data_IF_333922096370
#
_entry.id   IF_333922096370
#
_cell.length_a   1.000
_cell.length_b   1.000
_cell.length_c   1.000
_cell.angle_alpha   90.00
_cell.angle_beta   90.00
_cell.angle_gamma   90.00
#
_symmetry.space_group_name_H-M   'P 1'
#
loop_
_entity.id
_entity.type
_entity.pdbx_description
1 polymer ?
#
# COMPACT_ATOMS: atom_id res chain seq x y z
N UNK A 1 -8.29 23.59 18.28
CA UNK A 1 -9.10 22.45 18.60
C UNK A 1 -8.54 21.52 19.05
N UNK A 2 -8.66 21.05 20.65
CA UNK A 2 -7.53 20.04 20.76
C UNK A 2 -7.74 18.51 19.74
N UNK A 3 -7.14 18.50 19.25
CA UNK A 3 -6.39 17.33 18.33
C UNK A 3 -7.12 15.67 19.20
N UNK A 4 -7.74 14.89 18.36
CA UNK A 4 -7.90 13.55 19.05
C UNK A 4 -7.07 12.81 18.72
N UNK A 5 -6.33 11.74 19.17
CA UNK A 5 -4.95 10.83 19.34
C UNK A 5 -5.70 10.09 17.56
N UNK A 6 -6.59 9.54 17.33
CA UNK A 6 -6.97 8.81 16.20
C UNK A 6 -6.71 9.63 14.78
N UNK A 7 -7.21 11.27 15.32
CA UNK A 7 -7.35 11.70 14.14
C UNK A 7 -5.31 12.71 13.88
N UNK A 8 -4.58 12.29 14.89
CA UNK A 8 -3.21 12.48 14.58
C UNK A 8 -2.68 12.48 13.23
N UNK A 9 -2.34 10.91 13.08
CA UNK A 9 -1.84 10.21 12.11
C UNK A 9 -1.95 11.02 10.35
N UNK A 10 -3.05 11.30 10.46
CA UNK A 10 -4.21 11.72 9.32
C UNK A 10 -3.89 13.22 9.08
N UNK A 11 -3.79 14.21 10.21
CA UNK A 11 -3.31 15.72 10.16
C UNK A 11 -2.14 15.80 9.76
N UNK A 12 -1.17 14.71 10.60
CA UNK A 12 0.56 14.54 10.49
C UNK A 12 0.86 14.27 9.04
N UNK A 13 -0.26 13.56 8.40
CA UNK A 13 0.17 12.99 6.55
C UNK A 13 -0.23 14.14 5.70
N UNK A 14 -1.38 15.11 6.11
CA UNK A 14 -1.88 16.15 5.17
C UNK A 14 -0.87 17.55 5.66
N UNK A 15 -0.21 17.31 6.79
CA UNK A 15 0.68 18.42 6.75
C UNK A 15 2.08 18.33 6.39
N UNK A 16 2.43 17.19 5.61
CA UNK A 16 3.26 16.58 5.34
C UNK A 16 3.67 17.18 3.81
N UNK A 17 2.77 17.36 3.41
CA UNK A 17 2.38 18.12 2.05
C UNK A 17 3.15 17.69 1.33
N UNK A 18 2.89 15.94 0.91
CA UNK A 18 3.12 15.30 0.10
C UNK A 18 2.10 14.92 -0.80
N UNK A 19 2.52 14.07 -1.94
CA UNK A 19 1.66 13.54 -2.92
C UNK A 19 0.06 13.12 -2.63
N UNK A 20 0.29 12.09 -1.86
CA UNK A 20 -0.76 11.53 -1.21
C UNK A 20 -0.54 10.91 0.49
N UNK A 21 -1.60 12.04 1.02
CA UNK A 21 -1.30 11.88 2.37
C UNK A 21 -2.09 10.63 2.80
N UNK A 22 -2.95 9.56 1.76
CA UNK A 22 -2.91 7.92 2.74
C UNK A 22 -1.86 7.11 2.02
N UNK A 23 -0.83 7.59 1.67
CA UNK A 23 0.45 6.97 1.07
C UNK A 23 1.91 7.11 1.96
N UNK A 24 1.37 8.16 2.48
CA UNK A 24 2.18 8.79 3.72
C UNK A 24 2.33 7.82 4.99
N UNK A 25 0.56 7.69 5.36
CA UNK A 25 0.18 6.80 6.04
C UNK A 25 0.42 5.51 6.12
N UNK A 26 0.13 4.78 4.94
CA UNK A 26 0.47 3.36 4.41
C UNK A 26 2.28 3.23 4.67
N UNK A 27 2.94 4.04 4.03
CA UNK A 27 4.58 4.12 4.60
C UNK A 27 4.73 4.22 6.16
N UNK A 28 4.16 5.01 6.80
CA UNK A 28 4.44 5.01 8.33
C UNK A 28 4.28 3.94 9.09
N UNK A 29 2.79 3.37 8.94
CA UNK A 29 2.49 2.06 9.75
C UNK A 29 2.85 1.14 8.90
N UNK A 30 3.40 1.10 7.87
CA UNK A 30 4.45 -0.22 7.22
C UNK A 30 5.58 -0.16 7.83
N UNK A 31 6.58 0.86 8.34
CA UNK A 31 7.31 1.18 8.76
C UNK A 31 7.35 0.72 10.55
N UNK A 32 6.45 1.25 11.04
CA UNK A 32 6.00 0.88 12.25
C UNK A 32 6.01 -1.00 12.53
N UNK A 33 5.11 -1.42 11.11
CA UNK A 33 5.16 -2.62 11.26
C UNK A 33 6.56 -3.46 11.68
N UNK A 34 7.09 -2.46 10.52
CA UNK A 34 8.24 -3.52 10.39
C UNK A 34 9.37 -3.50 11.67
N UNK A 35 9.37 -2.51 12.17
CA UNK A 35 10.12 -2.28 13.30
C UNK A 35 9.27 -3.37 14.62
N UNK A 36 7.90 -3.16 15.01
CA UNK A 36 7.54 -3.93 15.52
C UNK A 36 7.61 -5.79 15.29
N UNK A 37 8.17 -5.93 14.19
CA UNK A 37 8.02 -7.53 14.09
C UNK A 37 9.66 -7.61 13.95
N UNK A 38 10.96 -6.92 13.62
CA UNK A 38 12.31 -6.78 13.26
C UNK A 38 13.05 -6.23 14.42
N UNK A 39 12.31 -4.99 15.13
CA UNK A 39 13.09 -3.89 15.69
C UNK A 39 14.16 -4.60 16.85
N UNK A 40 14.42 -4.10 17.38
CA UNK A 40 15.27 -4.41 18.64
C UNK A 40 14.66 -4.52 19.73
N UNK A 41 13.68 -4.72 20.21
CA UNK A 41 11.91 -5.27 20.79
C UNK A 41 11.19 -6.23 20.43
N UNK A 42 11.75 -6.83 19.40
CA UNK A 42 11.15 -7.74 18.21
C UNK A 42 9.81 -8.67 18.82
N UNK A 43 8.95 -8.17 18.86
CA UNK A 43 7.68 -8.69 19.03
C UNK A 43 7.42 -10.41 18.78
N UNK A 44 7.79 -10.42 17.88
CA UNK A 44 8.12 -12.14 16.70
C UNK A 44 8.25 -12.91 17.97
N UNK A 45 9.32 -12.21 18.26
CA UNK A 45 9.50 -13.48 20.29
C UNK A 45 7.73 -13.48 20.77
N UNK A 46 7.36 -12.91 20.73
CA UNK A 46 5.51 -13.15 21.81
C UNK A 46 4.78 -14.48 21.12
N UNK A 47 4.02 -15.18 21.41
CA UNK A 47 3.89 -15.93 20.67
C UNK A 47 3.00 -16.10 19.99
N UNK A 48 1.73 -15.11 20.36
CA UNK A 48 0.74 -14.95 19.72
C UNK A 48 1.12 -14.22 18.17
N UNK A 49 1.88 -13.14 18.05
CA UNK A 49 2.78 -12.69 17.02
C UNK A 49 3.25 -13.77 16.47
N UNK A 50 4.36 -14.81 16.51
CA UNK A 50 5.03 -15.79 16.00
C UNK A 50 4.00 -16.41 15.43
N UNK A 51 2.44 -16.88 16.39
CA UNK A 51 1.89 -17.71 15.39
C UNK A 51 0.87 -17.00 14.24
N UNK A 52 0.97 -15.66 14.73
CA UNK A 52 0.15 -14.65 13.31
C UNK A 52 0.87 -14.85 12.06
N UNK A 53 2.65 -14.80 12.30
CA UNK A 53 3.22 -14.35 11.26
C UNK A 53 3.64 -16.15 10.87
N UNK A 54 3.83 -16.99 11.54
CA UNK A 54 4.11 -18.19 10.64
C UNK A 54 2.37 -18.80 9.75
N UNK A 55 1.24 -18.27 10.70
CA UNK A 55 0.26 -18.82 9.58
C UNK A 55 0.12 -17.59 8.31
N UNK A 56 0.21 -16.44 8.20
CA UNK A 56 -0.21 -15.98 7.71
C UNK A 56 1.45 -15.60 6.47
N UNK A 57 2.41 -15.67 6.72
CA UNK A 57 3.61 -15.24 6.12
C UNK A 57 4.15 -14.31 5.92
N UNK A 58 4.67 -13.84 4.71
CA UNK A 58 5.49 -12.17 4.11
C UNK A 58 4.76 -12.46 2.63
N UNK A 59 4.44 -11.31 1.75
CA UNK A 59 4.70 -11.22 0.61
C UNK A 59 5.66 -11.78 -0.20
N UNK A 60 5.51 -11.19 -1.45
CA UNK A 60 7.04 -10.87 -1.97
C UNK A 60 7.99 -9.56 -1.79
N UNK A 61 6.66 -8.51 -1.37
CA UNK A 61 7.09 -7.41 -1.56
C UNK A 61 7.98 -7.21 0.39
N UNK A 62 7.20 -7.60 1.06
CA UNK A 62 7.38 -7.61 2.68
C UNK A 62 8.97 -8.37 2.88
N UNK A 63 8.61 -9.60 2.06
CA UNK A 63 10.26 -10.49 2.55
C UNK A 63 11.47 -9.33 2.01
N UNK A 64 11.44 -8.69 0.98
CA UNK A 64 12.31 -8.36 0.19
C UNK A 64 12.29 -7.06 1.07
N UNK A 65 11.70 -5.94 1.66
CA UNK A 65 11.48 -5.02 3.06
C UNK A 65 12.21 -5.57 4.27
N UNK A 66 11.88 -6.70 4.37
CA UNK A 66 12.30 -7.34 5.62
C UNK A 66 14.19 -8.04 5.86
N UNK A 67 14.79 -8.28 4.57
CA UNK A 67 15.96 -8.68 4.44
C UNK A 67 16.93 -7.25 4.17
N UNK A 68 16.05 -6.12 3.51
CA UNK A 68 16.41 -5.07 3.61
C UNK A 68 16.48 -4.45 4.89
N UNK A 69 15.81 -3.99 5.58
CA UNK A 69 15.52 -3.97 6.58
C UNK A 69 17.48 -4.39 7.62
N UNK A 70 17.29 -5.37 7.71
CA UNK A 70 18.37 -6.06 8.52
C UNK A 70 17.85 -7.38 9.47
N UNK A 71 18.44 -7.08 10.93
CA UNK A 71 18.35 -8.47 11.52
C UNK A 71 18.70 -9.65 11.50
N UNK A 72 19.55 -10.04 10.53
CA UNK A 72 19.52 -11.23 10.07
C UNK A 72 19.34 -12.24 10.86
N UNK A 73 19.43 -12.44 12.58
CA UNK A 73 18.73 -13.50 13.34
C UNK A 73 17.58 -13.41 13.59
N UNK A 74 16.91 -12.45 13.66
CA UNK A 74 15.46 -12.29 13.37
C UNK A 74 14.76 -12.50 12.46
N UNK A 75 15.19 -12.39 11.27
CA UNK A 75 15.08 -12.65 9.76
C UNK A 75 14.87 -14.21 9.95
N UNK A 76 16.12 -14.89 10.10
CA UNK A 76 16.30 -16.05 10.50
C UNK A 76 15.48 -17.15 11.13
N UNK A 77 14.98 -16.62 12.25
CA UNK A 77 13.69 -16.99 13.01
C UNK A 77 12.40 -16.96 12.94
N UNK A 78 11.95 -16.11 11.89
CA UNK A 78 10.75 -15.70 11.65
C UNK A 78 10.72 -17.04 10.24
N UNK A 79 11.47 -17.43 9.75
CA UNK A 79 12.02 -17.69 8.23
C UNK A 79 11.62 -19.39 8.81
N UNK A 80 12.63 -19.83 10.16
CA UNK A 80 12.84 -20.92 10.43
C UNK A 80 11.30 -21.44 11.00
N UNK A 81 10.23 -20.63 11.55
CA UNK A 81 9.17 -21.04 12.16
C UNK A 81 7.91 -20.96 10.77
N UNK A 82 7.71 -20.33 10.04
CA UNK A 82 7.25 -20.41 8.80
C UNK A 82 8.00 -21.51 7.76
N UNK A 83 8.57 -22.35 7.78
CA UNK A 83 9.28 -23.00 7.07
C UNK A 83 8.66 -24.69 7.86
N UNK A 84 8.36 -24.48 8.75
CA UNK A 84 7.97 -25.93 9.82
C UNK A 84 6.39 -25.48 9.52
N UNK A 85 5.57 -24.53 9.18
CA UNK A 85 4.34 -24.45 9.51
C UNK A 85 4.26 -24.78 7.62
N UNK A 86 4.84 -24.24 6.57
CA UNK A 86 4.49 -24.68 5.28
C UNK A 86 5.32 -25.48 5.15
N UNK A 87 5.77 -26.42 5.62
CA UNK A 87 6.24 -27.51 5.23
C UNK A 87 5.19 -28.83 5.96
N UNK A 88 4.75 -28.12 6.79
CA UNK A 88 3.86 -29.01 7.20
C UNK A 88 2.52 -29.17 6.44
N UNK A 89 1.86 -28.03 5.85
CA UNK A 89 0.62 -28.02 5.44
C UNK A 89 1.20 -27.98 3.90
N UNK A 90 1.74 -28.32 3.09
CA UNK A 90 2.80 -28.82 2.17
C UNK A 90 2.63 -30.49 1.70
N UNK A 91 3.16 -31.19 3.14
CA UNK A 91 3.04 -32.21 3.06
C UNK A 91 1.66 -32.86 2.91
N UNK A 92 0.37 -31.90 3.65
CA UNK A 92 -1.20 -31.96 3.64
C UNK A 92 -1.58 -32.21 2.75
N UNK A 93 -0.90 -31.12 1.84
CA UNK A 93 -1.32 -30.22 0.62
C UNK A 93 -1.09 -31.64 -0.51
N UNK A 94 0.00 -31.88 -0.81
CA UNK A 94 0.32 -33.11 -1.10
C UNK A 94 0.01 -34.36 -1.25
N UNK A 95 -0.36 -34.83 0.16
CA UNK A 95 -1.43 -36.02 0.38
C UNK A 95 -2.83 -36.06 -0.57
N UNK A 96 -3.48 -34.57 -0.66
CA UNK A 96 -4.81 -34.96 -0.90
C UNK A 96 -4.16 -34.64 -2.51
N UNK A 97 -3.62 -33.95 -3.24
CA UNK A 97 -3.18 -34.23 -4.37
C UNK A 97 -3.67 -35.40 -5.21
N UNK A 98 -4.63 -34.99 -6.15
CA UNK A 98 -5.14 -35.82 -7.37
C UNK A 98 -5.07 -35.40 -8.41
N UNK A 99 -4.07 -35.64 -9.70
CA UNK A 99 -3.79 -34.81 -11.13
C UNK A 99 -5.10 -35.25 -11.70
N UNK A 100 -5.74 -34.59 -12.23
CA UNK A 100 -6.68 -34.12 -13.07
C UNK A 100 -6.53 -35.05 -14.47
N UNK A 101 -7.61 -36.77 -14.72
CA UNK A 101 -7.52 -37.16 -15.71
C UNK A 101 -7.69 -36.34 -17.01
N UNK A 102 -6.32 -36.82 -17.84
CA UNK A 102 -6.67 -36.11 -19.28
C UNK A 102 -7.77 -36.81 -20.14
N UNK A 103 -9.12 -35.85 -20.01
CA UNK A 103 -9.91 -36.58 -21.37
C UNK A 103 -9.94 -36.20 -22.65
N UNK A 104 -9.86 -36.74 -23.61
CA UNK A 104 -9.56 -36.84 -24.94
C UNK A 104 -11.14 -35.73 -25.70
N UNK A 105 -12.32 -35.40 -24.78
CA UNK A 105 -13.11 -33.99 -25.21
C UNK A 105 -12.85 -33.24 -24.55
N UNK A 106 -11.96 -32.65 -23.50
CA UNK A 106 -11.58 -31.57 -22.53
C UNK A 106 -11.08 -30.55 -23.68
N UNK A 107 -10.65 -31.13 -25.09
CA UNK A 107 -9.99 -29.75 -26.22
C UNK A 107 -10.80 -29.13 -26.48
N UNK A 108 -12.28 -29.29 -26.41
CA UNK A 108 -13.16 -28.14 -26.63
C UNK A 108 -14.06 -26.94 -26.02
N UNK A 109 -13.92 -27.05 -24.94
CA UNK A 109 -14.12 -26.23 -23.70
C UNK A 109 -13.11 -25.50 -23.34
N UNK A 110 -12.47 -24.46 -23.99
CA UNK A 110 -11.59 -23.36 -23.60
C UNK A 110 -12.28 -22.61 -22.58
N UNK A 111 -12.86 -23.02 -21.18
CA UNK A 111 -13.19 -21.90 -20.20
C UNK A 111 -12.57 -22.61 -19.04
N UNK A 112 -11.50 -21.28 -18.91
CA UNK A 112 -10.63 -21.48 -17.34
C UNK A 112 -9.38 -22.70 -17.28
N UNK A 113 -8.26 -21.81 -17.30
CA UNK A 113 -7.31 -22.50 -16.80
C UNK A 113 -6.80 -23.60 -15.73
N UNK A 114 -6.39 -24.82 -16.34
CA UNK A 114 -6.24 -25.98 -15.86
C UNK A 114 -5.49 -25.61 -13.96
N UNK A 115 -6.58 -24.94 -13.38
CA UNK A 115 -6.28 -25.04 -11.49
C UNK A 115 -6.32 -25.72 -11.26
N UNK A 116 -4.93 -26.50 -10.61
CA UNK A 116 -4.78 -27.41 -9.57
C UNK A 116 -5.13 -26.66 -8.28
N UNK A 117 -5.32 -27.60 -6.91
CA UNK A 117 -5.27 -27.83 -5.80
C UNK A 117 -3.69 -26.94 -4.89
N UNK A 118 -2.55 -27.52 -5.67
CA UNK A 118 -1.35 -27.41 -5.65
C UNK A 118 -1.21 -25.73 -5.58
N UNK A 119 -1.95 -25.34 -7.10
CA UNK A 119 -1.32 -24.47 -7.68
C UNK A 119 -2.47 -23.31 -6.99
N UNK A 120 -3.26 -23.53 -6.57
CA UNK A 120 -4.86 -22.83 -5.60
C UNK A 120 -4.02 -22.33 -4.36
N UNK A 121 -3.31 -23.08 -3.76
CA UNK A 121 -2.92 -23.38 -2.23
C UNK A 121 -1.50 -22.13 -2.32
N UNK A 122 -0.37 -22.63 -3.03
CA UNK A 122 0.38 -21.51 -3.29
C UNK A 122 -0.14 -20.25 -3.97
N UNK A 123 -0.97 -19.84 -4.69
CA UNK A 123 -1.79 -18.46 -4.71
C UNK A 123 -2.56 -17.75 -3.09
N UNK A 124 -2.77 -18.91 -2.19
CA UNK A 124 -3.49 -17.93 -1.35
C UNK A 124 -2.17 -17.56 -0.06
N UNK A 125 -1.26 -18.39 -0.37
CA UNK A 125 0.18 -18.24 0.24
C UNK A 125 0.55 -16.80 -0.04
N UNK A 126 0.66 -16.67 -1.42
CA UNK A 126 1.62 -15.19 -2.44
C UNK A 126 0.37 -14.55 -1.75
N UNK A 127 -0.68 -14.45 -1.61
CA UNK A 127 -1.84 -13.11 -1.27
C UNK A 127 -1.51 -12.86 0.23
N UNK A 128 -1.01 -13.78 1.19
CA UNK A 128 -1.09 -14.01 2.36
C UNK A 128 0.08 -13.22 2.99
N UNK A 129 -0.25 -12.15 3.84
CA UNK A 129 1.05 -11.52 4.61
C UNK A 129 0.45 -10.42 5.76
N UNK A 130 1.41 -11.31 6.77
CA UNK A 130 1.18 -10.33 7.78
C UNK A 130 1.18 -9.25 8.17
N UNK A 131 1.96 -8.12 7.48
CA UNK A 131 2.45 -6.57 7.52
C UNK A 131 0.81 -6.21 6.76
N UNK A 132 0.76 -6.67 5.45
CA UNK A 132 -0.35 -6.02 4.87
C UNK A 132 -1.88 -6.56 5.55
N UNK A 133 -2.06 -7.34 5.88
CA UNK A 133 -3.03 -7.85 6.76
C UNK A 133 -3.40 -6.72 7.98
N UNK A 134 -2.34 -6.57 9.02
CA UNK A 134 -2.33 -5.89 9.68
C UNK A 134 -3.09 -4.05 8.99
N UNK A 135 -2.36 -3.42 8.12
CA UNK A 135 -2.03 -2.60 7.68
C UNK A 135 -4.24 -2.45 7.31
N UNK A 136 -4.23 -3.47 6.54
CA UNK A 136 -5.71 -3.39 5.67
C UNK A 136 -6.45 -3.61 7.13
N UNK A 137 -6.46 -4.12 8.77
CA UNK A 137 -7.59 -3.59 9.14
C UNK A 137 -7.35 -2.28 9.82
N UNK A 138 -6.60 -1.75 9.79
CA UNK A 138 -6.35 0.14 10.46
C UNK A 138 -7.06 0.62 9.47
N UNK A 139 -6.97 0.40 8.05
CA UNK A 139 -7.00 1.18 6.64
C UNK A 139 -8.63 2.03 6.64
N UNK A 140 -9.75 0.82 7.02
CA UNK A 140 -11.10 1.41 7.37
C UNK A 140 -11.28 2.65 8.50
N UNK A 141 -10.55 2.60 9.50
CA UNK A 141 -10.37 3.25 10.30
C UNK A 141 -10.01 4.73 10.28
N UNK A 142 -9.25 4.99 9.05
CA UNK A 142 -8.18 5.56 8.65
C UNK A 142 -9.42 6.52 7.90
N UNK A 143 -9.91 5.85 6.70
CA UNK A 143 -11.15 6.21 6.10
C UNK A 143 -12.31 6.76 6.71
N UNK A 144 -12.67 5.93 8.08
CA UNK A 144 -13.41 6.88 8.62
C UNK A 144 -13.41 7.83 9.24
N UNK A 145 -12.25 8.03 9.78
CA UNK A 145 -11.57 9.31 10.45
C UNK A 145 -11.69 10.29 9.44
N UNK A 146 -11.06 9.92 7.89
CA UNK A 146 -11.06 11.09 6.94
C UNK A 146 -12.09 11.98 6.44
N UNK A 147 -13.16 11.02 6.50
CA UNK A 147 -14.86 11.51 6.54
C UNK A 147 -15.36 11.84 7.38
N UNK A 148 -15.08 11.62 8.81
CA UNK A 148 -15.35 12.38 10.06
C UNK A 148 -14.74 13.93 9.70
N UNK A 149 -13.85 13.68 9.66
CA UNK A 149 -12.85 15.19 9.63
C UNK A 149 -13.19 16.08 8.49
N UNK A 150 -13.38 15.24 7.15
CA UNK A 150 -13.91 16.59 6.45
C UNK A 150 -15.68 17.04 6.09
N UNK A 151 -16.39 15.91 6.70
CA UNK A 151 -17.46 16.91 7.39
C UNK A 151 -17.77 17.75 8.68
N UNK A 152 -16.58 17.65 9.15
CA UNK A 152 -16.67 18.32 10.75
C UNK A 152 -15.65 19.58 10.85
N UNK A 153 -14.65 19.47 10.04
CA UNK A 153 -13.68 20.27 10.20
C UNK A 153 -13.09 20.81 9.20
N UNK A 154 -13.69 22.47 9.24
CA UNK A 154 -13.46 23.44 7.77
C UNK A 154 -11.85 23.30 7.21
N UNK A 155 -11.16 23.39 8.39
CA UNK A 155 -9.86 23.56 8.48
C UNK A 155 -8.97 22.58 7.89
N UNK A 156 -9.40 20.95 8.28
CA UNK A 156 -8.91 20.27 7.70
C UNK A 156 -9.47 19.60 6.35
N UNK A 157 -10.77 20.35 5.55
CA UNK A 157 -11.53 20.34 4.00
C UNK A 157 -10.57 21.51 3.74
N UNK A 158 -9.84 22.23 3.93
CA UNK A 158 -9.20 23.65 3.22
C UNK A 158 -7.87 23.08 3.23
N UNK A 159 -7.41 21.89 3.74
CA UNK A 159 -6.17 21.65 3.49
C UNK A 159 -6.11 20.46 2.50
N UNK A 160 -7.32 19.77 2.49
CA UNK A 160 -7.27 18.86 1.62
C UNK A 160 -7.46 19.48 0.02
N UNK A 161 -8.04 20.28 0.08
CA UNK A 161 -8.38 20.86 -1.00
C UNK A 161 -7.59 22.34 -2.00
N UNK A 162 -6.54 22.49 -0.90
CA UNK A 162 -5.40 23.00 -0.95
C UNK A 162 -4.18 21.91 -1.44
N UNK A 163 -4.17 21.10 -1.31
CA UNK A 163 -3.30 19.76 -1.18
C UNK A 163 -2.81 19.41 -2.97
N UNK A 164 -2.22 18.30 -3.15
CA UNK A 164 -1.59 17.68 -4.02
C UNK A 164 -2.65 16.68 -4.76
N UNK A 165 -4.02 16.25 -4.09
CA UNK A 165 -4.91 15.30 -3.91
C UNK A 165 -4.51 13.96 -3.51
N UNK A 166 -4.72 13.02 -4.24
CA UNK A 166 -3.95 11.45 -3.91
C UNK A 166 -3.47 10.97 -4.77
N UNK A 167 -2.75 9.75 -4.94
CA UNK A 167 -2.52 9.16 -5.63
C UNK A 167 -4.25 8.36 -6.31
N UNK A 168 -3.88 7.77 -7.85
CA UNK A 168 -5.23 6.77 -8.02
C UNK A 168 -5.74 5.74 -7.26
N UNK A 169 -5.22 5.18 -6.92
CA UNK A 169 -5.11 4.01 -5.97
C UNK A 169 -6.69 4.42 -4.65
N UNK A 170 -5.59 5.61 -3.99
CA UNK A 170 -6.36 5.84 -2.59
C UNK A 170 -7.58 7.07 -3.34
N UNK A 171 -7.42 7.68 -4.60
CA UNK A 171 -8.60 8.45 -5.14
C UNK A 171 -9.66 7.07 -5.02
N UNK A 172 -9.33 6.27 -5.73
CA UNK A 172 -10.67 5.07 -6.05
C UNK A 172 -11.31 4.54 -5.02
N UNK A 173 -10.14 4.57 -4.34
CA UNK A 173 -10.70 4.20 -2.61
C UNK A 173 -11.52 5.07 -1.81
N UNK A 174 -11.22 6.37 -1.92
CA UNK A 174 -11.89 7.41 -1.64
C UNK A 174 -13.05 7.75 -2.26
N UNK A 175 -12.96 7.42 -3.15
CA UNK A 175 -14.75 7.39 -4.25
C UNK A 175 -15.69 6.19 -3.70
N UNK A 176 -15.24 4.81 -3.31
CA UNK A 176 -15.77 3.82 -2.69
C UNK A 176 -16.25 4.04 -1.29
N UNK A 177 -15.62 4.52 -0.76
CA UNK A 177 -16.16 4.91 0.91
C UNK A 177 -16.82 6.17 0.85
N UNK A 178 -16.99 6.79 0.10
CA UNK A 178 -17.64 8.30 -0.03
C UNK A 178 -19.42 7.44 -0.39
N UNK A 179 -19.39 6.69 -0.84
CA UNK A 179 -20.45 6.15 -1.69
C UNK A 179 -21.78 5.81 -0.31
N UNK A 180 -20.47 5.28 0.84
CA UNK A 180 -21.06 4.62 1.49
C UNK A 180 -21.15 5.39 3.54
N UNK A 181 -20.08 7.04 2.81
CA UNK A 181 -19.81 7.57 4.39
C UNK A 181 -20.41 9.31 4.41
N UNK A 182 -20.88 9.44 3.24
CA UNK A 182 -21.70 10.79 2.76
C UNK A 182 -23.47 10.37 2.43
N UNK A 183 -24.09 11.09 3.08
CA UNK A 183 -24.97 11.29 2.35
C UNK A 183 -25.17 12.49 0.67
N UNK A 184 -26.67 12.20 0.08
CA UNK A 184 -26.58 12.68 -1.15
C UNK A 184 -26.16 14.50 -1.16
N UNK A 185 -26.62 15.21 -0.36
CA UNK A 185 -25.63 16.37 -0.34
C UNK A 185 -24.47 16.68 -0.09
N UNK A 186 -23.66 15.75 0.60
CA UNK A 186 -22.23 15.60 1.31
C UNK A 186 -21.92 15.04 -0.63
N UNK A 187 -21.93 14.09 -0.82
CA UNK A 187 -21.57 13.54 -2.39
C UNK A 187 -21.66 14.64 -3.36
N UNK A 188 -22.81 15.56 -3.36
CA UNK A 188 -22.51 16.36 -4.82
C UNK A 188 -21.91 17.56 -4.43
N UNK A 189 -21.21 17.81 -3.27
CA UNK A 189 -20.45 19.05 -2.63
C UNK A 189 -19.06 17.79 -3.09
N UNK A 190 -19.03 16.79 -2.23
CA UNK A 190 -17.33 16.28 -2.45
C UNK A 190 -17.14 15.61 -3.49
N UNK A 191 -17.68 14.94 -4.78
CA UNK A 191 -16.86 14.48 -5.61
C UNK A 191 -16.92 15.25 -6.83
N UNK A 192 -17.51 16.60 -7.18
CA UNK A 192 -17.24 17.85 -7.96
C UNK A 192 -15.47 18.86 -7.27
N UNK A 193 -15.49 18.66 -5.78
CA UNK A 193 -14.21 19.52 -5.32
C UNK A 193 -13.18 17.92 -5.52
N UNK A 194 -13.61 17.08 -5.26
CA UNK A 194 -12.45 16.25 -5.60
C UNK A 194 -11.66 16.07 -7.20
N UNK A 195 -12.33 15.64 -7.58
CA UNK A 195 -12.30 15.57 -8.99
C UNK A 195 -11.96 16.83 -9.69
N UNK A 196 -12.09 18.06 -9.62
CA UNK A 196 -11.38 19.36 -10.11
C UNK A 196 -9.97 19.30 -9.29
N UNK A 197 -9.40 19.00 -7.61
CA UNK A 197 -8.76 18.69 -7.09
C UNK A 197 -7.46 17.27 -7.75
N UNK A 198 -8.39 16.52 -8.03
CA UNK A 198 -7.30 15.80 -8.97
C UNK A 198 -7.06 15.80 -10.35
N UNK A 199 -8.06 16.56 -11.44
CA UNK A 199 -7.75 16.84 -12.22
C UNK A 199 -6.77 18.11 -12.84
N UNK A 200 -6.44 18.75 -11.89
CA UNK A 200 -5.03 19.74 -11.59
C UNK A 200 -4.36 19.37 -11.31
N UNK A 201 -4.16 17.95 -10.41
CA UNK A 201 -3.01 17.73 -10.00
C UNK A 201 -2.04 16.46 -11.05
N UNK A 202 -3.17 16.19 -11.64
CA UNK A 202 -2.46 14.67 -12.59
C UNK A 202 -2.05 15.46 -14.14
N UNK A 203 -2.94 17.06 -14.38
CA UNK A 203 -1.88 17.85 -15.74
C UNK A 203 -0.63 18.34 -14.71
N UNK A 204 -0.85 19.18 -13.72
CA UNK A 204 0.19 19.27 -12.66
C UNK A 204 1.40 18.46 -13.19
N UNK A 205 1.12 17.09 -12.64
CA UNK A 205 2.57 16.23 -12.45
C UNK A 205 2.82 15.56 -13.95
N UNK A 206 1.81 15.50 -14.71
CA UNK A 206 2.01 15.12 -16.52
C UNK A 206 3.10 16.45 -16.96
N UNK A 207 2.31 17.88 -16.50
CA UNK A 207 3.16 18.96 -17.18
C UNK A 207 5.11 19.05 -16.55
N UNK A 208 5.10 18.20 -15.55
CA UNK A 208 6.46 18.57 -14.82
C UNK A 208 7.35 17.05 -15.30
N UNK A 209 6.49 16.01 -15.48
CA UNK A 209 7.09 14.81 -16.50
C UNK A 209 7.49 14.99 -18.03
N UNK A 210 6.64 16.27 -18.61
CA UNK A 210 6.83 15.99 -20.24
C UNK A 210 8.02 17.20 -19.90
N UNK A 211 8.19 18.62 -18.69
CA UNK A 211 9.41 19.41 -19.27
C UNK A 211 10.40 18.70 -18.66
N UNK A 212 10.51 17.33 -17.80
CA UNK A 212 11.67 16.45 -17.36
C UNK A 212 11.79 15.88 -19.27
N UNK A 213 11.06 15.49 -19.93
CA UNK A 213 11.65 14.89 -20.89
C UNK A 213 12.39 15.73 -22.31
N UNK A 214 11.80 16.94 -21.99
CA UNK A 214 12.26 18.24 -23.15
C UNK A 214 13.55 18.66 -22.13
N UNK A 215 13.85 18.70 -21.16
CA UNK A 215 15.15 19.04 -20.61
C UNK A 215 16.16 18.29 -20.81
N UNK A 216 15.94 16.93 -21.72
CA UNK A 216 16.96 16.11 -22.35
C UNK A 216 17.52 16.35 -24.01
N UNK A 217 16.31 17.28 -24.42
CA UNK A 217 16.58 18.04 -25.80
C UNK A 217 17.98 18.47 -25.40
N UNK A 218 18.66 18.43 -26.58
CA UNK A 218 19.96 19.69 -26.26
C UNK A 218 19.80 21.28 -26.35
N UNK A 219 18.46 21.57 -26.91
CA UNK A 219 18.09 22.89 -26.87
C UNK A 219 17.82 23.41 -25.35
N UNK A 220 17.36 22.71 -24.32
CA UNK A 220 16.86 23.25 -23.22
C UNK A 220 17.98 22.50 -22.25
N UNK A 221 19.48 22.10 -22.72
CA UNK A 221 20.22 21.83 -21.54
C UNK A 221 20.55 22.73 -20.65
N UNK A 222 20.48 24.28 -20.87
CA UNK A 222 20.95 25.25 -20.13
C UNK A 222 19.76 26.15 -19.25
N UNK A 223 18.37 25.44 -20.03
CA UNK A 223 17.06 26.05 -19.76
C UNK A 223 17.35 25.51 -17.97
N UNK A 224 15.88 26.04 -17.33
CA UNK A 224 15.63 25.95 -15.92
C UNK A 224 14.58 24.68 -15.64
N UNK A 225 15.22 23.53 -14.86
CA UNK A 225 14.65 22.82 -14.34
C UNK A 225 13.09 22.92 -13.98
N UNK A 226 12.63 23.85 -13.53
CA UNK A 226 11.67 23.97 -12.75
C UNK A 226 11.27 22.99 -11.87
N UNK A 227 9.95 22.22 -11.27
CA UNK A 227 10.06 21.33 -10.56
C UNK A 227 9.53 19.98 -11.16
N UNK A 228 10.37 19.89 -12.28
CA UNK A 228 10.92 18.35 -13.14
C UNK A 228 11.82 17.34 -12.12
N UNK A 229 12.46 17.94 -11.76
CA UNK A 229 13.83 16.86 -11.09
C UNK A 229 13.26 15.73 -10.41
N UNK A 230 12.16 15.90 -9.87
CA UNK A 230 12.04 14.87 -9.42
C UNK A 230 10.46 14.31 -9.68
N UNK A 231 9.72 14.75 -10.66
CA UNK A 231 8.74 14.40 -11.87
C UNK A 231 8.50 12.71 -11.68
N UNK A 232 9.54 12.21 -11.80
CA UNK A 232 9.54 10.80 -12.00
C UNK A 232 8.90 10.37 -10.82
N UNK A 233 9.74 10.15 -10.21
CA UNK A 233 9.10 9.48 -8.62
C UNK A 233 7.78 10.40 -8.29
N UNK A 234 7.52 11.17 -8.51
CA UNK A 234 5.94 11.59 -8.12
C UNK A 234 5.18 10.81 -9.10
N UNK A 235 5.15 11.17 -10.10
CA UNK A 235 4.70 10.76 -11.34
C UNK A 235 4.11 9.28 -10.97
N UNK A 236 5.10 8.37 -10.78
CA UNK A 236 4.71 6.99 -10.61
C UNK A 236 3.98 7.18 -9.10
N UNK A 237 4.36 7.47 -8.31
CA UNK A 237 3.67 7.48 -6.64
C UNK A 237 1.93 8.32 -7.10
N UNK A 238 1.89 9.25 -8.22
CA UNK A 238 0.66 9.71 -8.45
C UNK A 238 -0.62 8.53 -9.30
N UNK A 239 0.53 7.92 -9.79
CA UNK A 239 -0.12 6.66 -10.53
C UNK A 239 -1.00 5.44 -10.10
N UNK A 240 0.30 4.84 -8.60
CA UNK A 240 0.51 3.66 -8.33
C UNK A 240 0.68 3.56 -6.94
N UNK A 241 0.39 5.00 -6.45
CA UNK A 241 0.66 5.10 -4.84
C UNK A 241 2.43 4.77 -4.29
N UNK A 242 2.48 4.55 -3.11
CA UNK A 242 3.81 4.75 -2.44
C UNK A 242 5.15 5.43 -2.82
N UNK A 243 6.48 4.87 -2.37
CA UNK A 243 7.06 5.49 -2.45
C UNK A 243 8.55 5.33 -3.23
N UNK A 244 8.64 5.06 -4.56
CA UNK A 244 9.67 4.69 -5.23
C UNK A 244 11.36 5.26 -5.34
N UNK A 245 11.52 6.21 -4.63
CA UNK A 245 12.32 7.24 -4.35
C UNK A 245 12.73 7.05 -2.99
N UNK A 246 11.99 6.36 -2.40
CA UNK A 246 12.85 6.36 -0.85
C UNK A 246 14.04 5.19 -0.36
N UNK A 247 14.66 5.37 0.46
CA UNK A 247 15.64 4.87 0.55
C UNK A 247 14.90 3.45 1.43
N UNK A 248 16.05 2.79 1.35
CA UNK A 248 15.64 1.43 2.31
C UNK A 248 15.47 1.92 3.58
N UNK A 249 14.57 1.39 3.83
CA UNK A 249 13.74 1.55 5.55
C UNK A 249 15.24 0.30 6.46
N UNK A 250 15.49 1.03 7.12
CA UNK A 250 16.56 0.35 7.76
C UNK A 250 16.18 0.44 9.63
N UNK A 251 16.64 -0.78 10.29
CA UNK A 251 17.12 -0.84 11.62
C UNK A 251 17.19 0.17 12.17
N UNK A 252 16.97 1.45 13.12
CA UNK A 252 17.35 2.25 13.62
C UNK A 252 18.28 1.77 15.11
N UNK A 253 19.33 1.95 14.04
CA UNK A 253 20.63 1.67 15.29
C UNK A 253 20.56 2.26 16.91
#
# INVERSE_FOLDING_TARGET
MKEKLYTIPLNDAVNAGDECPFCNIERAVEQDLLDFVLGSGASYMESDVREATDKAGFCRAHFKKMFDYGNTLGNGWILKTHYMEVNRQMKEQFKKFVPSKSSFMGKLKKSEAGENSIGMWVREKEKSCYICNQFAQTYDRYMDTFFHMYKKDEDFKKRILGGKGFCLHHFGDLCEYGESRLNEKEKKEFYPAMFELMEKNMDRIWEDVSWLVEKFDYKNQDADWKNSKDAVQRGMQKLKGGYPADPVYKMNK
#
